data_IF_035571594403
#
_entry.id   IF_035571594403
#
_cell.length_a   1.000
_cell.length_b   1.000
_cell.length_c   1.000
_cell.angle_alpha   90.00
_cell.angle_beta   90.00
_cell.angle_gamma   90.00
#
_symmetry.space_group_name_H-M   'P 1'
#
loop_
_entity.id
_entity.type
_entity.pdbx_description
1 polymer ?
#
# COMPACT_ATOMS: atom_id res chain seq x y z
N UNK A 1 -32.22 -51.53 -18.74
CA UNK A 1 -31.06 -51.24 -18.31
C UNK A 1 -30.63 -49.98 -18.61
N UNK A 2 -31.55 -48.85 -17.67
CA UNK A 2 -31.22 -47.30 -18.11
C UNK A 2 -30.78 -46.71 -17.08
N UNK A 3 -29.36 -46.49 -16.51
CA UNK A 3 -28.36 -45.50 -16.00
C UNK A 3 -28.99 -44.10 -16.09
N UNK A 4 -29.43 -43.83 -14.61
CA UNK A 4 -29.63 -42.30 -14.30
C UNK A 4 -28.28 -41.69 -14.68
N UNK A 5 -28.59 -40.69 -15.97
CA UNK A 5 -26.86 -39.78 -16.20
C UNK A 5 -27.46 -38.43 -15.19
N UNK A 6 -27.14 -38.08 -13.62
CA UNK A 6 -27.17 -37.69 -12.65
C UNK A 6 -26.20 -36.38 -12.92
N UNK A 7 -25.63 -35.93 -14.31
CA UNK A 7 -24.58 -34.91 -14.22
C UNK A 7 -24.99 -34.00 -15.14
N UNK A 8 -25.42 -33.11 -15.53
CA UNK A 8 -26.27 -31.77 -16.43
C UNK A 8 -25.92 -30.54 -15.29
N UNK A 9 -26.64 -30.49 -14.08
CA UNK A 9 -26.43 -29.51 -13.37
C UNK A 9 -25.90 -28.66 -12.19
N UNK A 10 -24.39 -29.21 -12.29
CA UNK A 10 -23.23 -28.87 -11.64
C UNK A 10 -22.39 -28.59 -12.24
N UNK A 11 -22.14 -29.07 -13.92
CA UNK A 11 -21.56 -28.87 -14.76
C UNK A 11 -21.56 -27.39 -15.48
N UNK A 12 -23.57 -27.34 -15.66
CA UNK A 12 -24.22 -25.79 -15.91
C UNK A 12 -23.14 -24.46 -15.07
N UNK A 13 -23.01 -24.96 -13.74
CA UNK A 13 -23.40 -23.91 -12.23
C UNK A 13 -21.65 -23.53 -13.03
N UNK A 14 -20.82 -24.47 -13.01
CA UNK A 14 -19.52 -24.33 -12.97
C UNK A 14 -19.12 -23.84 -14.40
N UNK A 15 -19.33 -23.92 -15.46
CA UNK A 15 -19.62 -23.12 -16.51
C UNK A 15 -19.75 -21.72 -16.49
N UNK A 16 -20.81 -21.04 -16.06
CA UNK A 16 -21.45 -20.17 -15.90
C UNK A 16 -20.57 -18.59 -14.85
N UNK A 17 -19.88 -19.84 -14.07
CA UNK A 17 -18.64 -18.92 -13.12
C UNK A 17 -17.57 -19.53 -13.66
N UNK A 18 -16.92 -20.10 -14.55
CA UNK A 18 -15.51 -20.55 -14.88
C UNK A 18 -14.12 -19.12 -14.73
N UNK A 19 -14.88 -17.97 -15.00
CA UNK A 19 -14.34 -16.72 -15.04
C UNK A 19 -13.66 -16.65 -13.47
N UNK A 20 -14.77 -16.50 -12.84
CA UNK A 20 -14.46 -16.07 -11.02
C UNK A 20 -13.83 -17.28 -10.51
N UNK A 21 -13.42 -18.54 -11.02
CA UNK A 21 -13.08 -19.61 -10.61
C UNK A 21 -11.66 -19.87 -10.62
N UNK A 22 -11.64 -19.59 -12.08
CA UNK A 22 -9.73 -19.43 -12.72
C UNK A 22 -9.18 -18.15 -11.62
N UNK A 23 -10.04 -17.28 -11.56
CA UNK A 23 -9.42 -15.81 -11.03
C UNK A 23 -9.11 -16.38 -9.54
N UNK A 24 -10.32 -17.05 -8.88
CA UNK A 24 -10.30 -17.07 -7.01
C UNK A 24 -8.78 -18.61 -7.33
N UNK A 25 -8.71 -20.00 -8.31
CA UNK A 25 -7.73 -20.96 -7.99
C UNK A 25 -6.24 -19.91 -8.31
N UNK A 26 -6.14 -18.93 -9.30
CA UNK A 26 -5.18 -18.55 -9.56
C UNK A 26 -4.63 -17.42 -8.49
N UNK A 27 -5.15 -16.72 -7.91
CA UNK A 27 -4.76 -16.21 -6.55
C UNK A 27 -4.49 -16.85 -5.71
N UNK A 28 -4.82 -18.03 -5.32
CA UNK A 28 -4.65 -19.47 -3.95
C UNK A 28 -3.25 -19.63 -4.69
N UNK A 29 -3.22 -19.92 -5.96
CA UNK A 29 -2.20 -20.58 -6.08
C UNK A 29 -0.76 -19.59 -6.40
N UNK A 30 -1.19 -18.16 -6.42
CA UNK A 30 -0.32 -17.08 -6.53
C UNK A 30 0.20 -17.12 -4.76
N UNK A 31 -0.58 -16.66 -4.03
CA UNK A 31 -0.22 -17.40 -2.98
C UNK A 31 0.46 -18.31 -2.24
N UNK A 32 0.39 -19.41 -2.79
CA UNK A 32 1.33 -20.92 -2.40
C UNK A 32 2.16 -20.55 -3.02
N UNK A 33 2.53 -20.17 -3.90
CA UNK A 33 3.91 -20.54 -5.07
C UNK A 33 4.80 -19.24 -4.02
N UNK A 34 4.38 -18.00 -3.68
CA UNK A 34 5.00 -17.09 -3.24
C UNK A 34 4.80 -17.51 -1.99
N UNK A 35 4.52 -18.06 -1.18
CA UNK A 35 4.91 -18.54 0.23
C UNK A 35 6.05 -19.70 -0.25
N UNK A 36 6.22 -20.27 -0.65
CA UNK A 36 7.03 -21.57 -1.01
C UNK A 36 8.54 -20.99 -1.72
N UNK A 37 8.45 -19.86 -1.99
CA UNK A 37 9.54 -19.01 -2.46
C UNK A 37 9.77 -18.28 -1.39
N UNK A 38 9.23 -17.52 -0.56
CA UNK A 38 9.66 -16.15 0.14
C UNK A 38 9.39 -16.48 1.53
N UNK A 39 8.47 -17.36 1.71
CA UNK A 39 8.41 -17.56 3.65
C UNK A 39 9.28 -18.91 4.42
N UNK A 40 10.29 -18.78 5.56
CA UNK A 40 10.31 -19.61 6.16
C UNK A 40 9.10 -20.52 6.98
N UNK A 41 8.20 -20.08 6.62
CA UNK A 41 6.92 -20.90 6.76
C UNK A 41 5.62 -20.02 7.97
N UNK A 42 6.13 -18.51 8.45
CA UNK A 42 5.38 -17.64 9.43
C UNK A 42 4.52 -16.98 8.44
N UNK A 43 3.29 -15.91 9.04
CA UNK A 43 2.64 -15.66 8.31
C UNK A 43 3.15 -14.20 8.18
N UNK A 44 3.82 -13.69 8.44
CA UNK A 44 4.83 -12.39 7.98
C UNK A 44 5.25 -12.29 6.86
N UNK A 45 5.05 -13.39 6.03
CA UNK A 45 5.37 -13.26 4.33
C UNK A 45 4.04 -12.40 3.71
N UNK A 46 2.94 -12.53 4.31
CA UNK A 46 1.82 -11.95 3.70
C UNK A 46 1.94 -10.51 3.82
N UNK A 47 2.44 -10.15 4.74
CA UNK A 47 3.26 -8.85 4.98
C UNK A 47 3.76 -7.70 3.46
N UNK A 48 4.65 -9.23 3.84
CA UNK A 48 5.60 -8.63 2.41
C UNK A 48 4.82 -8.93 0.97
N UNK A 49 3.92 -9.56 1.15
CA UNK A 49 3.23 -10.07 -0.28
C UNK A 49 2.53 -8.94 -0.73
N UNK A 50 2.03 -8.73 0.67
CA UNK A 50 0.80 -7.44 0.46
C UNK A 50 1.58 -6.06 0.02
N UNK A 51 2.61 -5.59 0.81
CA UNK A 51 4.10 -4.91 0.33
C UNK A 51 3.96 -4.73 -1.40
N UNK A 52 4.15 -5.74 -2.40
CA UNK A 52 4.69 -6.38 -3.52
C UNK A 52 3.51 -5.84 -4.34
N UNK A 53 2.40 -6.61 -4.11
CA UNK A 53 1.00 -6.17 -4.42
C UNK A 53 0.51 -5.04 -4.59
N UNK A 54 1.21 -4.04 -3.66
CA UNK A 54 0.80 -2.43 -3.87
C UNK A 54 1.57 -1.96 -4.34
N UNK A 55 2.79 -2.22 -4.41
CA UNK A 55 3.99 -1.84 -5.62
C UNK A 55 3.58 -1.55 -6.64
N UNK A 56 3.40 -2.81 -7.13
CA UNK A 56 2.65 -3.65 -8.76
C UNK A 56 1.46 -2.52 -8.95
N UNK A 57 0.63 -2.59 -8.00
CA UNK A 57 -0.44 -1.69 -8.50
C UNK A 57 0.08 0.01 -9.03
N UNK A 58 0.73 0.77 -8.05
CA UNK A 58 1.27 1.80 -9.08
C UNK A 58 2.54 1.32 -10.02
N UNK A 59 3.17 0.45 -10.42
CA UNK A 59 3.72 0.02 -11.31
C UNK A 59 2.85 0.28 -12.24
N UNK A 60 1.44 -0.85 -12.58
CA UNK A 60 0.19 -0.50 -13.36
C UNK A 60 -0.34 0.66 -13.78
N UNK A 61 -0.18 1.66 -12.55
CA UNK A 61 -0.61 2.69 -12.95
C UNK A 61 0.30 3.80 -13.65
N UNK A 62 1.65 3.91 -13.51
CA UNK A 62 2.81 4.31 -14.74
C UNK A 62 2.19 3.81 -15.82
N UNK A 63 2.39 2.55 -16.02
CA UNK A 63 2.11 2.00 -17.05
C UNK A 63 0.97 2.02 -17.96
N UNK A 64 -0.10 2.29 -17.16
CA UNK A 64 -1.25 2.76 -18.32
C UNK A 64 -1.55 4.32 -17.81
N UNK A 65 -0.70 5.33 -17.59
CA UNK A 65 -0.31 6.63 -17.71
C UNK A 65 0.24 7.15 -18.87
N UNK A 66 1.25 6.08 -19.15
CA UNK A 66 2.22 6.17 -19.76
C UNK A 66 1.73 5.71 -21.66
N UNK A 67 0.92 4.41 -21.33
CA UNK A 67 0.08 3.79 -22.39
C UNK A 67 -1.23 5.02 -23.33
N UNK A 68 -1.52 5.35 -22.13
CA UNK A 68 -2.64 6.51 -22.62
C UNK A 68 -2.43 7.84 -22.74
N UNK A 69 -1.57 8.11 -22.16
CA UNK A 69 -0.62 9.42 -22.66
C UNK A 69 -1.65 10.45 -21.43
N UNK A 70 -2.65 10.06 -20.47
CA UNK A 70 -3.21 10.82 -19.83
C UNK A 70 -3.39 10.56 -18.12
N UNK A 71 -3.72 11.45 -17.44
CA UNK A 71 -3.99 10.88 -16.09
C UNK A 71 -5.30 11.89 -15.72
N UNK A 72 -5.95 12.10 -17.15
CA UNK A 72 -7.27 11.96 -16.75
C UNK A 72 -7.94 10.85 -15.40
N UNK A 73 -8.97 11.59 -13.95
CA UNK A 73 -9.33 11.05 -13.37
C UNK A 73 -8.60 10.36 -12.30
N UNK A 74 -7.32 10.88 -12.21
CA UNK A 74 -6.24 10.45 -11.14
C UNK A 74 -6.38 11.63 -9.79
N UNK A 75 -6.55 11.37 -8.72
CA UNK A 75 -6.55 12.41 -7.67
C UNK A 75 -5.54 12.77 -7.39
N UNK A 76 -4.45 13.47 -7.44
CA UNK A 76 -3.07 14.60 -7.24
C UNK A 76 -3.55 14.62 -5.03
N UNK A 77 -4.25 14.85 -4.67
CA UNK A 77 -4.20 14.34 -3.27
C UNK A 77 -4.68 13.42 -2.45
N UNK A 78 -4.93 11.88 -3.08
CA UNK A 78 -4.84 10.88 -3.18
C UNK A 78 -2.98 10.49 -3.25
N UNK A 79 -2.28 10.82 -3.84
CA UNK A 79 -1.43 10.65 -4.61
C UNK A 79 -0.45 11.03 -3.37
N UNK A 80 -0.38 12.12 -3.10
CA UNK A 80 0.33 13.16 -1.74
C UNK A 80 0.32 12.07 -0.60
N UNK A 81 -1.00 11.97 -0.21
CA UNK A 81 -1.17 11.22 0.98
C UNK A 81 -0.65 10.03 0.91
N UNK A 82 -0.87 9.23 -0.08
CA UNK A 82 -0.06 7.88 0.00
C UNK A 82 1.79 8.02 -0.32
N UNK A 83 2.04 8.96 -0.42
CA UNK A 83 3.30 9.22 -0.48
C UNK A 83 3.78 9.91 1.00
N UNK A 84 2.89 10.22 1.77
CA UNK A 84 3.39 10.97 3.12
C UNK A 84 3.24 9.42 4.13
N UNK A 85 2.30 8.95 3.87
CA UNK A 85 1.83 7.13 4.21
C UNK A 85 3.32 6.15 4.25
N UNK A 86 3.86 6.33 2.81
CA UNK A 86 4.93 5.75 2.55
C UNK A 86 6.31 6.43 3.41
N UNK A 87 6.52 7.25 3.60
CA UNK A 87 7.06 8.11 4.30
C UNK A 87 7.23 8.11 5.68
N UNK A 88 6.73 7.92 6.68
CA UNK A 88 6.26 7.84 7.86
C UNK A 88 6.47 6.47 8.15
N UNK A 89 5.86 5.49 7.35
CA UNK A 89 6.01 4.17 7.50
C UNK A 89 7.23 3.35 7.25
N UNK A 90 8.13 4.23 6.16
CA UNK A 90 9.94 3.65 6.32
C UNK A 90 10.44 4.78 7.31
N UNK A 91 10.44 5.48 7.47
CA UNK A 91 10.93 6.25 9.08
C UNK A 91 10.76 5.41 10.55
N UNK A 92 9.13 4.78 10.41
CA UNK A 92 8.97 3.76 11.62
C UNK A 92 9.48 2.37 11.40
N UNK A 93 10.00 1.87 10.31
CA UNK A 93 10.56 1.09 9.78
C UNK A 93 12.36 1.11 10.12
N UNK A 94 12.93 2.03 9.15
CA UNK A 94 14.59 2.45 9.71
C UNK A 94 14.61 3.02 11.12
N UNK A 95 13.98 3.98 11.71
CA UNK A 95 13.76 4.27 13.12
C UNK A 95 13.63 2.99 14.01
N UNK A 96 12.91 1.97 14.27
CA UNK A 96 12.26 1.21 14.79
C UNK A 96 12.24 0.17 15.41
N UNK A 97 12.47 -0.28 13.81
CA UNK A 97 12.20 -1.70 13.70
C UNK A 97 10.86 -2.84 13.87
N UNK A 98 9.92 -1.78 14.35
CA UNK A 98 8.83 -2.05 14.97
C UNK A 98 7.98 -3.07 14.14
N UNK A 99 8.20 -2.80 12.77
CA UNK A 99 6.88 -3.88 11.96
C UNK A 99 7.90 -4.32 10.94
N UNK A 100 9.22 -4.47 11.18
CA UNK A 100 10.14 -5.29 10.75
C UNK A 100 9.24 -7.06 10.33
N UNK A 101 9.21 -8.20 9.53
CA UNK A 101 8.74 -9.24 9.33
C UNK A 101 9.94 -9.79 10.30
N UNK A 102 9.30 -10.85 11.06
CA UNK A 102 10.88 -11.98 11.67
C UNK A 102 11.51 -12.70 10.67
N UNK A 103 10.93 -12.89 9.26
CA UNK A 103 11.83 -13.78 8.38
C UNK A 103 12.20 -13.43 7.47
N UNK A 104 13.20 -14.14 6.59
CA UNK A 104 14.54 -13.69 6.24
C UNK A 104 14.30 -12.36 4.61
N UNK A 105 12.94 -12.52 4.80
CA UNK A 105 12.38 -11.71 3.86
C UNK A 105 12.05 -9.95 4.08
N UNK A 106 12.28 -9.95 5.76
CA UNK A 106 11.81 -9.27 6.39
C UNK A 106 12.98 -8.21 5.99
N UNK A 107 14.10 -8.67 6.24
CA UNK A 107 15.50 -7.72 6.87
C UNK A 107 15.91 -6.62 5.52
N UNK A 108 15.66 -7.01 4.61
CA UNK A 108 16.14 -6.04 3.31
C UNK A 108 15.05 -6.20 2.59
N UNK A 109 14.21 -7.46 2.11
CA UNK A 109 13.20 -7.31 0.50
C UNK A 109 12.20 -6.62 1.00
N UNK A 110 11.42 -6.82 2.33
CA UNK A 110 10.44 -5.93 3.04
C UNK A 110 11.00 -4.49 2.66
N UNK A 111 12.24 -3.76 2.93
CA UNK A 111 12.83 -2.40 2.93
C UNK A 111 12.52 -2.04 1.45
N UNK A 112 13.38 -3.04 1.11
CA UNK A 112 13.39 -2.35 -0.42
C UNK A 112 12.35 -2.32 -1.42
N UNK A 113 10.97 -3.32 -1.14
CA UNK A 113 9.94 -3.14 -1.56
C UNK A 113 9.10 -1.55 -1.11
N UNK A 114 9.22 -1.86 0.19
CA UNK A 114 8.72 -0.23 0.49
C UNK A 114 9.81 0.90 -0.36
N UNK A 115 10.72 1.27 0.19
CA UNK A 115 11.23 2.23 -1.02
C UNK A 115 10.93 2.24 -2.43
N UNK A 116 10.78 1.14 -2.93
CA UNK A 116 10.23 0.83 -4.68
C UNK A 116 8.92 1.57 -4.58
N UNK A 117 8.08 1.44 -3.51
CA UNK A 117 6.60 1.60 -3.36
C UNK A 117 6.72 3.56 -3.39
N UNK A 118 7.92 3.37 -2.61
CA UNK A 118 7.45 5.21 -2.80
C UNK A 118 8.36 5.47 -3.46
N UNK A 119 9.52 5.10 -4.68
CA UNK A 119 9.93 5.71 -5.75
C UNK A 119 8.49 5.71 -6.89
N UNK A 120 7.69 4.68 -6.77
CA UNK A 120 6.93 4.34 -7.70
C UNK A 120 5.73 5.64 -7.79
N UNK A 121 5.57 5.99 -6.41
CA UNK A 121 4.41 6.90 -5.61
C UNK A 121 4.67 8.35 -6.61
N UNK A 122 5.52 8.39 -6.08
CA UNK A 122 6.62 10.17 -6.36
C UNK A 122 6.96 9.80 -8.22
N UNK A 123 7.48 9.04 -9.01
CA UNK A 123 7.11 8.89 -10.47
C UNK A 123 5.60 9.47 -10.85
N UNK A 124 4.67 8.62 -10.12
CA UNK A 124 3.45 8.93 -10.71
C UNK A 124 3.23 10.10 -10.20
N UNK A 125 3.09 10.66 -8.98
CA UNK A 125 3.32 12.35 -8.84
C UNK A 125 3.99 12.99 -9.34
N UNK A 126 5.29 12.98 -10.27
CA UNK A 126 6.25 13.52 -11.38
C UNK A 126 5.05 13.45 -12.71
N UNK A 127 4.70 12.10 -13.30
CA UNK A 127 3.60 11.96 -14.32
C UNK A 127 2.45 13.25 -14.02
N UNK A 128 2.02 13.25 -13.00
CA UNK A 128 0.56 13.73 -12.90
C UNK A 128 1.02 15.46 -13.03
N UNK A 129 1.83 15.66 -12.03
CA UNK A 129 2.42 17.18 -11.65
C UNK A 129 3.65 18.08 -12.97
N UNK A 130 4.20 17.11 -13.92
CA UNK A 130 5.15 17.71 -14.73
C UNK A 130 4.09 16.90 -16.35
N UNK A 131 4.72 15.76 -16.33
CA UNK A 131 4.40 15.01 -17.58
C UNK A 131 3.07 15.47 -18.20
N UNK A 132 1.81 14.95 -17.63
CA UNK A 132 0.48 15.07 -18.08
C UNK A 132 -0.45 16.20 -17.27
N UNK A 133 0.44 16.99 -16.95
CA UNK A 133 0.04 17.97 -16.19
C UNK A 133 -1.62 18.67 -16.98
N UNK A 134 -1.43 18.48 -18.35
CA UNK A 134 -2.76 19.28 -19.38
C UNK A 134 -3.55 18.40 -19.22
N UNK A 135 -3.56 17.29 -19.08
CA UNK A 135 -4.36 16.32 -18.72
C UNK A 135 -5.09 15.95 -17.76
N UNK A 136 -4.45 16.71 -16.47
CA UNK A 136 -4.97 16.61 -15.25
C UNK A 136 -6.01 17.83 -15.01
N UNK A 137 -7.17 17.30 -14.10
CA UNK A 137 -8.14 17.98 -14.20
C UNK A 137 -8.47 18.50 -12.54
N UNK A 138 -7.94 20.13 -12.32
CA UNK A 138 -8.22 20.60 -11.10
C UNK A 138 -9.19 20.71 -10.52
N UNK A 139 -10.52 20.83 -11.88
CA UNK A 139 -11.89 21.10 -11.23
C UNK A 139 -12.34 20.05 -10.48
N UNK A 140 -12.10 18.80 -11.02
CA UNK A 140 -12.67 17.47 -10.08
C UNK A 140 -12.16 16.78 -9.13
N UNK A 141 -10.86 17.39 -8.69
CA UNK A 141 -9.88 17.33 -7.63
C UNK A 141 -10.22 18.41 -6.28
N UNK A 142 -11.17 18.38 -6.42
CA UNK A 142 -11.58 19.61 -5.20
C UNK A 142 -11.62 19.00 -3.69
N UNK A 143 -11.30 17.72 -3.51
CA UNK A 143 -11.40 17.40 -2.10
C UNK A 143 -10.77 18.38 -0.77
N UNK A 144 -11.65 18.69 -0.04
CA UNK A 144 -11.29 19.16 0.99
C UNK A 144 -12.37 20.67 1.29
N UNK A 145 -12.77 20.51 0.03
CA UNK A 145 -13.29 22.45 -0.27
C UNK A 145 -14.59 22.44 0.83
N UNK A 146 -14.39 22.36 1.99
CA UNK A 146 -15.15 22.68 3.27
C UNK A 146 -14.97 23.89 3.64
N UNK A 147 -13.69 24.06 4.16
CA UNK A 147 -12.92 25.67 5.04
C UNK A 147 -11.83 25.92 4.76
N UNK A 148 -10.92 25.21 3.93
CA UNK A 148 -9.96 25.64 3.71
C UNK A 148 -9.31 25.60 1.96
N UNK A 149 -8.63 26.75 1.49
CA UNK A 149 -8.29 26.39 0.12
C UNK A 149 -8.08 24.91 -0.27
N UNK A 150 -8.67 24.75 -1.47
CA UNK A 150 -8.20 23.59 -1.88
C UNK A 150 -6.95 22.77 -1.87
N UNK A 151 -6.21 23.86 -2.31
CA UNK A 151 -4.41 23.21 -2.03
C UNK A 151 -4.22 22.36 -0.70
N UNK A 152 -4.86 23.04 0.42
CA UNK A 152 -4.92 22.58 1.36
C UNK A 152 -5.43 20.98 1.64
N UNK A 153 -6.73 20.35 1.15
CA UNK A 153 -7.36 20.09 1.39
C UNK A 153 -6.88 18.49 1.96
N UNK A 154 -6.02 18.18 1.91
CA UNK A 154 -4.96 17.01 2.48
C UNK A 154 -5.39 16.80 4.31
N UNK A 155 -4.82 18.04 4.53
CA UNK A 155 -4.45 18.75 6.18
C UNK A 155 -5.73 18.08 6.98
N UNK A 156 -7.40 18.44 6.08
CA UNK A 156 -8.33 17.63 6.90
C UNK A 156 -8.23 15.98 7.23
N UNK A 157 -7.99 15.32 6.71
CA UNK A 157 -7.20 13.91 6.74
C UNK A 157 -5.90 13.83 7.72
N UNK A 158 -5.01 14.40 7.47
CA UNK A 158 -4.05 14.30 8.04
C UNK A 158 -3.36 14.24 9.15
N UNK A 159 -4.25 15.77 9.62
CA UNK A 159 -4.33 16.23 11.06
C UNK A 159 -4.76 15.22 11.70
N UNK A 160 -6.22 15.01 11.45
CA UNK A 160 -6.77 14.07 12.73
C UNK A 160 -6.55 12.57 12.85
N UNK A 161 -5.33 11.75 11.77
CA UNK A 161 -5.61 11.00 11.91
C UNK A 161 -3.53 10.63 12.22
N UNK A 162 -2.99 12.07 12.62
CA UNK A 162 -1.90 12.48 13.66
C UNK A 162 -2.37 12.71 15.00
N UNK A 163 -3.41 13.58 15.13
CA UNK A 163 -3.32 13.86 16.50
C UNK A 163 -4.00 12.69 16.71
N UNK A 164 -5.27 11.63 16.05
CA UNK A 164 -5.46 10.01 16.50
C UNK A 164 -4.09 9.30 17.18
N UNK A 165 -3.23 9.35 16.18
CA UNK A 165 -1.92 8.60 16.16
C UNK A 165 -1.35 9.44 17.80
N UNK A 166 -1.86 10.52 18.09
CA UNK A 166 -0.56 11.13 19.39
C UNK A 166 -1.28 10.60 20.35
N UNK A 167 -2.72 10.99 20.61
CA UNK A 167 -3.70 10.55 21.68
C UNK A 167 -3.62 9.17 22.05
N UNK A 168 -3.35 8.05 21.29
CA UNK A 168 -2.93 6.50 21.09
C UNK A 168 -1.70 6.33 21.39
N UNK A 169 -0.46 6.93 20.94
CA UNK A 169 0.60 6.38 20.90
C UNK A 169 1.21 7.86 21.52
N UNK A 170 0.87 8.16 22.43
CA UNK A 170 1.85 9.40 23.81
C UNK A 170 3.17 9.48 23.70
N UNK A 171 4.07 8.26 23.61
CA UNK A 171 5.77 8.89 23.50
C UNK A 171 6.27 8.36 21.70
N UNK A 172 5.25 7.98 20.96
CA UNK A 172 5.81 8.24 20.06
C UNK A 172 6.23 9.39 18.70
N UNK A 173 5.95 10.35 19.22
CA UNK A 173 6.21 11.97 19.55
C UNK A 173 7.80 12.04 19.27
N UNK A 174 8.40 11.59 21.09
CA UNK A 174 9.83 11.60 21.36
C UNK A 174 10.76 11.52 20.50
N UNK A 175 10.27 10.56 19.49
CA UNK A 175 10.71 10.25 18.68
C UNK A 175 10.80 10.91 17.43
N UNK A 176 10.06 11.25 16.75
CA UNK A 176 10.16 11.49 15.51
C UNK A 176 10.27 12.82 15.45
N UNK A 177 10.21 13.77 16.62
CA UNK A 177 10.95 15.03 16.91
C UNK A 177 12.85 14.69 17.20
N UNK A 178 13.15 13.38 17.77
CA UNK A 178 14.45 12.98 18.22
C UNK A 178 15.05 14.37 19.56
N UNK A 179 13.53 14.30 20.50
CA UNK A 179 14.64 14.22 21.55
C UNK A 179 15.22 13.11 22.14
N UNK A 180 16.31 13.39 22.87
CA UNK A 180 16.85 12.47 23.25
C UNK A 180 16.61 11.88 24.63
N UNK A 181 16.39 10.38 24.01
CA UNK A 181 15.92 9.17 25.15
C UNK A 181 16.58 9.85 26.50
N UNK A 182 15.57 10.69 27.31
CA UNK A 182 15.99 10.51 28.50
C UNK A 182 16.69 9.53 29.76
N UNK A 183 18.20 9.57 29.42
CA UNK A 183 18.76 8.48 30.32
C UNK A 183 18.37 8.54 31.51
N UNK A 184 18.13 7.49 32.16
CA UNK A 184 17.68 7.16 33.91
C UNK A 184 17.16 5.18 33.36
N UNK A 185 18.07 4.37 33.14
CA UNK A 185 18.79 4.19 35.43
C UNK A 185 20.00 3.94 34.83
N UNK A 186 20.82 4.38 34.90
CA UNK A 186 21.44 4.15 36.24
C UNK A 186 21.02 3.17 37.20
N UNK A 187 21.78 1.88 37.19
CA UNK A 187 21.96 1.10 37.99
C UNK A 187 23.16 1.06 38.86
N UNK A 188 23.50 1.85 39.79
CA UNK A 188 24.67 1.15 40.94
C UNK A 188 24.01 -0.01 41.73
N UNK A 189 24.88 -0.98 42.03
CA UNK A 189 24.50 -2.00 43.00
C UNK A 189 24.55 -3.61 42.19
#
# INVERSE_FOLDING_TARGET
MNMVKGKPAISGALARHKGNISAWTGLFAFVLFSYHFFSDGDFSFLMTFGAFVRAFGFGILIFKSLTQKSVSGLSLKTLQLYGFVFLFRLCSITRYQGYLPYDRSGDWLYTFIEFVGLGLTLAVIFLVTVQFRGSYDFKFDTFGHLHVPSEFGIVYILVPSILLGMVRNGPILAVIVGTPSRSSDLCPL
#
